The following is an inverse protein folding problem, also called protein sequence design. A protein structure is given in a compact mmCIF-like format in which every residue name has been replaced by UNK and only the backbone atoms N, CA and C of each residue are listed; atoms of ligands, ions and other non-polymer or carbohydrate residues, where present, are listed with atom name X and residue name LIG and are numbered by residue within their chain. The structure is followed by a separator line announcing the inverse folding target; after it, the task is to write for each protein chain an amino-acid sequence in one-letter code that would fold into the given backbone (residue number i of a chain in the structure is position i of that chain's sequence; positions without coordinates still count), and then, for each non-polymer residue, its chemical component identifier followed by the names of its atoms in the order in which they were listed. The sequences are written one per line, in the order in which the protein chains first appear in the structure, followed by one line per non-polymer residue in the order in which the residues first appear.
data_IF_409538127721
#
_entry.id   IF_409538127721
#
_cell.length_a   1.000
_cell.length_b   1.000
_cell.length_c   1.000
_cell.angle_alpha   90.00
_cell.angle_beta   90.00
_cell.angle_gamma   90.00
#
_symmetry.space_group_name_H-M   'P 1'
#
loop_
_entity.id
_entity.type
_entity.pdbx_description
1 polymer ?
#
# COMPACT_ATOMS: atom_id res chain seq x y z
N UNK A 1 -5.43 3.86 -8.75
CA UNK A 1 -6.48 2.85 -8.47
C UNK A 1 -7.60 3.52 -7.76
N UNK A 2 -8.92 3.16 -7.40
CA UNK A 2 -9.80 3.91 -6.76
C UNK A 2 -8.91 4.43 -5.58
N UNK A 3 -9.65 5.71 -4.91
CA UNK A 3 -9.49 5.82 -3.56
C UNK A 3 -10.33 5.53 -2.54
N UNK A 4 -10.74 4.27 -2.42
CA UNK A 4 -12.06 3.85 -1.37
C UNK A 4 -11.39 2.99 -0.54
N UNK A 5 -9.97 3.37 0.31
CA UNK A 5 -9.44 2.68 1.57
C UNK A 5 -9.39 1.04 0.77
N UNK A 6 -9.28 0.75 -0.08
CA UNK A 6 -9.17 -0.47 -0.66
C UNK A 6 -7.55 -0.56 -1.77
N UNK A 7 -6.99 0.47 -1.61
CA UNK A 7 -6.36 0.21 -3.14
C UNK A 7 -5.48 -0.82 -3.10
N UNK A 8 -4.52 -0.76 -2.13
CA UNK A 8 -3.01 -1.81 -1.70
C UNK A 8 -4.45 -3.42 -2.14
N UNK A 9 -5.40 -3.65 -1.36
CA UNK A 9 -5.69 -4.60 -1.75
C UNK A 9 -6.28 -4.95 -3.05
N UNK A 10 -6.78 -4.11 -3.74
CA UNK A 10 -7.02 -3.91 -5.31
C UNK A 10 -5.59 -3.53 -6.40
N UNK A 11 -4.85 -3.49 -5.64
CA UNK A 11 -3.35 -3.59 -6.42
C UNK A 11 -3.00 -4.98 -6.38
N UNK A 12 -2.98 -5.89 -5.39
CA UNK A 12 -2.47 -6.71 -4.88
C UNK A 12 -2.96 -7.81 -6.24
N UNK A 13 -4.74 -8.13 -6.28
CA UNK A 13 -5.53 -8.45 -6.88
C UNK A 13 -5.61 -8.62 -8.45
N UNK A 14 -5.34 -7.51 -8.95
CA UNK A 14 -5.08 -6.57 -10.27
C UNK A 14 -3.58 -7.36 -10.44
N UNK A 15 -2.13 -7.35 -9.50
CA UNK A 15 -1.30 -7.82 -10.16
C UNK A 15 -1.07 -9.31 -9.98
N UNK A 16 -2.11 -9.98 -9.20
CA UNK A 16 -1.66 -11.55 -9.00
C UNK A 16 -2.75 -12.13 -10.26
N UNK A 17 -3.78 -11.48 -9.76
CA UNK A 17 -4.93 -12.21 -10.81
C UNK A 17 -5.54 -11.50 -11.99
N UNK A 18 -5.23 -9.97 -12.21
CA UNK A 18 -5.46 -9.14 -13.41
C UNK A 18 -7.13 -8.80 -13.23
N UNK A 19 -7.59 -9.21 -12.41
CA UNK A 19 -8.92 -8.66 -11.93
C UNK A 19 -9.07 -7.52 -10.30
N UNK A 20 -9.33 -6.45 -10.79
CA UNK A 20 -9.04 -5.27 -9.48
C UNK A 20 -10.25 -5.57 -8.82
N UNK A 21 -11.69 -6.54 -9.05
CA UNK A 21 -12.81 -6.34 -8.40
C UNK A 21 -12.72 -7.02 -7.26
N UNK A 22 -11.68 -8.38 -7.50
CA UNK A 22 -11.46 -9.39 -6.65
C UNK A 22 -10.66 -8.97 -5.17
N UNK A 23 -10.62 -7.33 -4.90
CA UNK A 23 -10.15 -6.74 -4.05
C UNK A 23 -10.94 -7.61 -2.62
N UNK A 24 -11.51 -7.37 -2.21
CA UNK A 24 -12.56 -8.10 -1.42
C UNK A 24 -11.86 -9.27 -0.52
N UNK A 25 -11.88 -10.60 -2.00
CA UNK A 25 -11.56 -11.72 -1.02
C UNK A 25 -10.04 -11.41 -0.46
N UNK A 26 -9.20 -10.53 -1.23
CA UNK A 26 -7.41 -10.55 -1.11
C UNK A 26 -7.69 -9.89 0.01
N UNK A 27 -8.47 -8.70 0.55
CA UNK A 27 -8.72 -8.15 2.19
C UNK A 27 -8.79 -9.82 3.07
N UNK A 28 -9.79 -10.83 2.90
CA UNK A 28 -10.17 -11.75 3.76
C UNK A 28 -8.91 -12.88 3.81
N UNK A 29 -8.27 -12.82 2.81
CA UNK A 29 -6.86 -13.58 2.80
C UNK A 29 -5.96 -13.20 3.69
N UNK A 30 -5.64 -12.09 3.73
CA UNK A 30 -4.31 -11.19 4.35
C UNK A 30 -5.20 -11.75 6.01
N UNK A 31 -6.27 -11.40 5.90
CA UNK A 31 -6.90 -11.50 7.74
C UNK A 31 -6.84 -12.99 7.89
N UNK A 32 -7.03 -13.94 6.80
CA UNK A 32 -6.71 -15.36 7.50
C UNK A 32 -5.61 -15.64 7.27
N UNK A 33 -4.74 -15.04 6.71
CA UNK A 33 -3.22 -15.66 6.84
C UNK A 33 -2.67 -14.98 8.18
N UNK A 34 -3.03 -13.51 8.65
CA UNK A 34 -3.02 -13.36 10.15
C UNK A 34 -3.36 -14.33 10.89
N UNK A 35 -4.61 -14.63 11.11
CA UNK A 35 -5.33 -15.30 11.88
C UNK A 35 -4.00 -16.87 11.99
N UNK A 36 -3.75 -17.34 10.82
CA UNK A 36 -3.43 -18.76 10.77
C UNK A 36 -1.84 -19.04 11.25
N UNK A 37 -1.10 -17.90 11.83
CA UNK A 37 0.57 -17.42 11.91
C UNK A 37 0.43 -16.44 13.17
N UNK A 38 0.03 -16.72 13.86
CA UNK A 38 -0.07 -16.07 15.40
C UNK A 38 1.35 -15.66 16.07
N UNK A 39 2.07 -16.39 15.93
CA UNK A 39 3.64 -16.58 16.04
C UNK A 39 4.16 -15.36 15.13
N UNK A 40 3.94 -15.04 14.29
CA UNK A 40 4.44 -14.28 13.12
C UNK A 40 3.65 -13.22 13.17
N UNK A 41 2.88 -13.10 13.10
CA UNK A 41 1.36 -11.87 13.50
C UNK A 41 1.20 -11.99 14.82
N UNK A 42 1.90 -11.82 15.87
CA UNK A 42 1.67 -11.78 17.20
C UNK A 42 0.81 -9.95 17.47
N UNK A 43 0.49 -10.39 19.01
CA UNK A 43 -0.07 -8.98 19.70
C UNK A 43 1.15 -7.36 18.98
N UNK A 44 1.92 -8.01 19.62
CA UNK A 44 3.80 -6.79 19.37
C UNK A 44 3.32 -6.69 18.08
N UNK A 45 3.17 -7.27 16.98
CA UNK A 45 3.61 -6.43 15.36
C UNK A 45 2.71 -6.25 15.23
N UNK A 46 1.08 -6.53 15.56
CA UNK A 46 0.01 -5.87 15.32
C UNK A 46 -0.81 -4.71 15.49
N UNK A 47 0.01 -4.92 17.12
CA UNK A 47 -0.34 -3.39 18.02
C UNK A 47 -1.61 -3.34 18.63
N UNK A 48 -2.18 -4.93 18.65
CA UNK A 48 -3.58 -5.54 19.36
C UNK A 48 -3.29 -6.97 19.19
N UNK A 49 -4.53 -7.45 19.90
CA UNK A 49 -4.53 -9.04 20.11
C UNK A 49 -5.09 -9.59 18.66
N UNK A 50 -4.33 -10.76 17.89
CA UNK A 50 -4.76 -10.72 16.11
C UNK A 50 -6.46 -11.51 16.20
N UNK A 51 -6.78 -11.34 16.93
CA UNK A 51 -8.53 -11.55 16.36
C UNK A 51 -9.67 -10.58 16.56
N UNK A 52 -8.68 -9.01 17.12
CA UNK A 52 -9.18 -8.06 17.15
C UNK A 52 -8.47 -7.42 15.80
N UNK A 53 -7.29 -7.60 15.55
CA UNK A 53 -6.93 -6.95 14.36
C UNK A 53 -7.90 -7.36 13.38
N UNK A 54 -7.88 -9.06 12.99
CA UNK A 54 -8.71 -9.66 11.75
C UNK A 54 -9.99 -9.11 11.75
N UNK A 55 -11.23 -8.93 13.35
CA UNK A 55 -11.90 -8.24 12.89
C UNK A 55 -12.06 -6.52 12.50
N UNK A 56 -11.30 -5.94 12.61
CA UNK A 56 -10.49 -4.31 12.31
C UNK A 56 -10.54 -4.42 10.85
N UNK A 57 -9.34 -5.28 10.25
CA UNK A 57 -8.90 -5.62 9.18
C UNK A 57 -10.06 -5.87 7.66
N UNK A 58 -10.54 -6.53 8.19
CA UNK A 58 -12.19 -7.18 7.25
C UNK A 58 -12.86 -6.19 6.75
N UNK A 59 -12.94 -4.70 7.73
CA UNK A 59 -13.86 -3.54 7.51
C UNK A 59 -13.41 -3.02 6.31
N UNK A 60 -14.23 -2.66 5.34
CA UNK A 60 -14.01 -2.19 3.89
C UNK A 60 -12.89 -0.64 3.96
N UNK A 61 -13.37 0.14 5.51
CA UNK A 61 -13.13 1.26 5.32
C UNK A 61 -11.79 1.35 5.75
N UNK A 62 -10.91 -0.04 5.85
CA UNK A 62 -10.06 0.14 6.66
C UNK A 62 -8.51 -0.23 5.69
N UNK A 63 -7.54 0.84 5.81
CA UNK A 63 -5.98 0.79 4.96
C UNK A 63 -5.50 -0.53 5.04
N UNK A 64 -5.05 -1.24 4.45
CA UNK A 64 -4.12 -2.59 4.29
C UNK A 64 -2.54 -1.53 3.85
N UNK A 65 -1.94 -1.88 4.45
CA UNK A 65 -0.15 -2.12 4.31
C UNK A 65 0.55 -3.24 4.33
N UNK A 66 1.65 -2.73 5.12
CA UNK A 66 3.22 -3.55 5.42
C UNK A 66 2.89 -5.15 6.12
N UNK A 67 1.57 -5.07 7.43
CA UNK A 67 1.48 -6.66 7.87
C UNK A 67 0.65 -6.93 6.86
N UNK A 68 -0.80 -6.28 5.53
CA UNK A 68 -1.44 -7.51 4.69
C UNK A 68 -0.18 -7.94 3.70
N UNK A 69 0.48 -7.17 3.19
CA UNK A 69 1.54 -7.32 2.28
C UNK A 69 2.63 -8.36 2.31
N UNK A 70 2.72 -8.39 3.87
CA UNK A 70 3.20 -9.57 4.43
C UNK A 70 2.57 -10.75 4.15
N UNK A 71 1.54 -11.47 4.92
CA UNK A 71 0.70 -11.93 4.85
C UNK A 71 0.01 -12.54 3.44
N UNK A 72 -0.01 -11.57 2.70
CA UNK A 72 -0.32 -11.69 1.20
C UNK A 72 0.85 -12.43 0.37
N UNK A 73 2.14 -12.13 0.29
CA UNK A 73 3.30 -12.30 0.16
C UNK A 73 3.30 -14.09 0.50
N UNK A 74 2.99 -14.39 2.34
CA UNK A 74 3.19 -15.56 2.30
C UNK A 74 2.15 -16.84 1.68
N UNK A 75 0.82 -16.17 2.02
CA UNK A 75 -0.77 -16.61 1.18
C UNK A 75 -0.85 -16.97 0.52
N UNK A 76 -0.15 -16.21 -0.62
CA UNK A 76 -0.39 -16.47 -2.00
C UNK A 76 1.09 -17.02 -2.81
N UNK A 77 2.47 -16.93 -2.55
CA UNK A 77 3.66 -17.47 -2.34
C UNK A 77 4.00 -16.60 -3.54
N UNK A 78 4.09 -15.23 -3.38
CA UNK A 78 4.61 -14.09 -4.10
C UNK A 78 5.27 -13.34 -3.47
N UNK A 79 6.73 -13.03 -4.21
CA UNK A 79 7.59 -11.54 -3.96
C UNK A 79 6.47 -10.60 -3.99
N UNK A 80 6.13 -9.39 -3.45
CA UNK A 80 5.76 -8.23 -3.48
C UNK A 80 6.75 -7.20 -3.45
N UNK A 81 6.92 -6.14 -4.61
CA UNK A 81 7.83 -5.48 -4.49
C UNK A 81 7.39 -4.28 -4.17
N UNK A 82 7.57 -3.00 -3.48
CA UNK A 82 6.77 -2.02 -3.72
C UNK A 82 8.11 -0.85 -3.49
N UNK A 83 7.64 0.02 -4.31
CA UNK A 83 8.39 1.22 -4.90
C UNK A 83 7.97 2.05 -4.14
N UNK A 84 8.41 2.98 -3.17
CA UNK A 84 8.02 4.27 -2.15
C UNK A 84 8.78 5.07 -3.74
N UNK A 85 7.65 5.97 -4.39
CA UNK A 85 7.72 6.92 -5.05
C UNK A 85 8.48 7.92 -4.50
N UNK A 86 8.28 8.52 -3.13
CA UNK A 86 9.26 9.50 -2.59
C UNK A 86 10.14 9.49 -2.29
N UNK A 87 10.79 8.24 -1.63
CA UNK A 87 12.37 8.18 -1.56
C UNK A 87 12.87 7.29 -2.49
N UNK A 88 12.51 6.67 -3.47
CA UNK A 88 13.08 5.20 -4.30
C UNK A 88 13.19 3.96 -3.82
N UNK A 89 12.91 3.69 -2.40
CA UNK A 89 13.38 2.42 -1.99
C UNK A 89 12.12 1.33 -2.55
N UNK A 90 12.97 0.25 -2.60
CA UNK A 90 11.99 -0.84 -3.08
C UNK A 90 11.87 -1.90 -1.79
N UNK A 91 10.94 -2.08 -1.10
CA UNK A 91 10.62 -3.24 0.33
C UNK A 91 10.29 -4.36 -0.76
N UNK A 92 10.76 -5.23 -0.31
CA UNK A 92 10.48 -6.95 -0.94
C UNK A 92 9.39 -7.33 -0.17
N UNK A 93 8.48 -7.87 0.04
CA UNK A 93 7.36 -8.62 0.60
C UNK A 93 7.76 -10.69 0.18
N UNK A 94 7.95 -11.26 1.56
CA UNK A 94 8.48 -12.77 0.93
C UNK A 94 9.62 -12.71 0.26
N UNK A 95 10.69 -12.06 0.60
CA UNK A 95 11.96 -11.78 0.45
C UNK A 95 12.57 -12.96 0.94
N UNK A 96 13.47 -14.29 0.16
CA UNK A 96 14.30 -15.33 0.89
C UNK A 96 13.06 -16.76 1.24
N UNK A 97 11.92 -16.50 1.38
CA UNK A 97 11.04 -17.53 1.16
C UNK A 97 11.34 -18.87 0.02
N UNK A 98 11.84 -18.29 -1.03
CA UNK A 98 11.82 -19.14 -2.31
C UNK A 98 10.19 -19.09 -3.41
N UNK A 99 9.75 -17.89 -3.16
CA UNK A 99 8.76 -17.60 -3.83
C UNK A 99 9.15 -17.17 -5.38
N UNK A 100 8.04 -18.36 -6.47
CA UNK A 100 8.47 -18.62 -7.98
C UNK A 100 8.28 -16.92 -8.69
N UNK A 101 7.50 -16.04 -8.35
CA UNK A 101 6.79 -15.07 -8.91
C UNK A 101 7.24 -14.02 -8.01
N UNK A 102 7.03 -12.53 -8.46
CA UNK A 102 7.62 -11.60 -8.18
C UNK A 102 6.59 -11.08 -8.76
N UNK A 103 5.71 -9.46 -7.84
CA UNK A 103 4.87 -9.04 -8.78
C UNK A 103 5.34 -7.24 -7.82
N UNK A 104 4.57 -6.37 -8.55
CA UNK A 104 4.71 -5.32 -8.07
C UNK A 104 4.09 -3.97 -8.13
N UNK A 105 3.86 -2.85 -6.96
CA UNK A 105 3.61 -2.20 -6.61
C UNK A 105 3.75 -0.98 -6.48
N UNK A 106 3.83 0.05 -6.59
CA UNK A 106 3.97 1.88 -6.62
C UNK A 106 2.94 2.14 -4.95
N UNK A 107 3.62 2.98 -4.54
CA UNK A 107 3.39 3.17 -3.10
C UNK A 107 3.67 5.01 -3.09
N UNK A 108 2.52 6.12 -3.27
CA UNK A 108 2.66 7.44 -2.95
C UNK A 108 3.07 8.00 -1.67
N UNK A 109 2.68 7.42 -0.86
CA UNK A 109 2.95 7.48 0.81
C UNK A 109 1.38 7.31 1.37
N UNK A 110 0.23 7.43 0.65
CA UNK A 110 -1.02 7.46 0.59
C UNK A 110 -2.02 6.30 0.07
N UNK A 111 -1.52 5.98 -1.19
CA UNK A 111 -1.77 5.18 -1.89
C UNK A 111 -1.17 4.03 -2.97
N UNK A 112 -2.06 3.10 -2.99
CA UNK A 112 -1.10 2.19 -4.02
C UNK A 112 -1.95 1.88 -5.21
N UNK A 113 -0.71 1.61 -6.16
CA UNK A 113 -1.16 1.57 -7.93
C UNK A 113 -0.17 0.23 -8.05
N UNK A 114 -1.01 -0.57 -9.12
CA UNK A 114 -0.23 -1.67 -9.46
C UNK A 114 0.52 -1.28 -10.10
N UNK A 115 1.81 -2.10 -10.48
CA UNK A 115 2.66 -1.85 -11.99
C UNK A 115 2.77 -3.27 -12.69
N UNK A 116 3.12 -2.73 -13.87
CA UNK A 116 2.51 -3.25 -15.04
C UNK A 116 3.93 -3.51 -16.00
N UNK A 117 4.89 -4.12 -16.52
CA UNK A 117 5.80 -3.93 -17.71
C UNK A 117 5.12 -4.03 -19.09
N UNK A 118 5.01 -2.80 -19.83
CA UNK A 118 4.62 -2.87 -20.93
C UNK A 118 5.57 -3.12 -22.11
N UNK A 119 5.38 -4.05 -22.94
CA UNK A 119 6.16 -4.86 -23.83
C UNK A 119 6.12 -3.84 -25.14
N UNK A 120 7.03 -3.94 -26.01
CA UNK A 120 7.39 -3.64 -27.20
C UNK A 120 6.44 -4.03 -28.16
N UNK A 121 5.81 -5.04 -28.05
CA UNK A 121 4.59 -5.59 -28.76
C UNK A 121 2.95 -4.96 -28.51
N UNK A 122 2.57 -4.29 -27.23
CA UNK A 122 1.69 -3.64 -26.63
C UNK A 122 1.04 -4.69 -25.65
N UNK A 123 1.82 -5.61 -25.20
CA UNK A 123 1.29 -7.20 -24.17
C UNK A 123 1.80 -5.77 -23.19
N UNK A 124 0.89 -6.29 -21.62
CA UNK A 124 1.45 -5.80 -20.54
C UNK A 124 1.76 -7.08 -19.77
N UNK A 125 2.83 -7.38 -19.20
CA UNK A 125 2.91 -8.00 -17.92
C UNK A 125 3.21 -7.63 -16.38
N UNK A 126 2.62 -8.87 -15.52
CA UNK A 126 2.52 -8.21 -14.00
C UNK A 126 3.53 -9.16 -13.33
N UNK A 127 3.89 -10.22 -14.21
CA UNK A 127 5.12 -10.79 -13.66
C UNK A 127 6.30 -10.50 -14.06
N UNK A 128 6.45 -9.75 -12.53
CA UNK A 128 8.32 -9.06 -13.52
C UNK A 128 9.32 -10.02 -12.52
N UNK A 129 9.55 -11.17 -12.21
CA UNK A 129 10.37 -12.40 -12.04
C UNK A 129 11.58 -12.10 -12.68
N UNK A 130 11.77 -12.17 -13.98
CA UNK A 130 12.55 -11.72 -15.13
C UNK A 130 13.24 -10.67 -14.65
N UNK A 131 13.15 -9.15 -13.69
CA UNK A 131 13.56 -8.64 -13.85
C UNK A 131 14.22 -8.48 -12.15
N UNK A 132 15.58 -9.22 -11.76
CA UNK A 132 16.10 -9.70 -10.83
C UNK A 132 16.25 -8.25 -9.71
N UNK A 133 16.59 -7.26 -10.18
CA UNK A 133 17.01 -6.32 -9.84
C UNK A 133 16.36 -5.38 -9.81
N UNK A 134 15.02 -5.38 -10.08
CA UNK A 134 13.57 -4.65 -10.12
C UNK A 134 13.92 -3.48 -11.01
N UNK A 135 15.06 -2.98 -12.19
CA UNK A 135 15.50 -2.41 -12.76
C UNK A 135 14.10 -1.17 -13.53
N UNK A 136 13.43 -1.95 -14.05
CA UNK A 136 11.78 -1.43 -14.31
C UNK A 136 11.11 -0.58 -13.69
N UNK A 137 11.22 -1.29 -12.44
CA UNK A 137 10.14 -0.54 -10.67
C UNK A 137 10.93 0.58 -10.48
N UNK A 138 12.24 0.36 -11.01
CA UNK A 138 12.94 2.01 -10.22
C UNK A 138 12.87 2.97 -10.57
N UNK A 139 12.78 2.63 -12.28
CA UNK A 139 13.17 3.56 -13.20
C UNK A 139 11.07 4.03 -13.17
N UNK A 140 10.27 3.49 -12.95
CA UNK A 140 9.14 3.71 -12.94
C UNK A 140 8.42 4.57 -11.82
N UNK A 141 9.14 4.49 -10.24
CA UNK A 141 9.19 5.02 -9.44
C UNK A 141 10.16 6.28 -9.68
N UNK A 142 11.30 6.26 -10.03
CA UNK A 142 11.82 8.04 -10.39
C UNK A 142 11.28 8.43 -11.12
N UNK A 143 10.47 8.22 -12.00
CA UNK A 143 9.59 9.20 -13.20
C UNK A 143 9.05 9.52 -12.40
N UNK A 144 7.55 8.56 -11.46
CA UNK A 144 6.59 9.03 -10.70
C UNK A 144 7.30 10.20 -9.66
N UNK A 145 8.39 9.95 -9.35
CA UNK A 145 8.90 10.65 -7.92
C UNK A 145 9.26 12.45 -9.20
N UNK A 146 9.96 12.37 -10.06
CA UNK A 146 10.56 13.65 -10.73
C UNK A 146 8.85 14.22 -10.92
N UNK A 147 8.22 13.72 -11.50
CA UNK A 147 6.80 14.16 -11.81
C UNK A 147 5.99 14.65 -10.29
N UNK A 148 6.11 14.67 -9.09
CA UNK A 148 5.69 14.67 -7.70
C UNK A 148 4.57 13.59 -7.53
N UNK A 149 4.42 12.80 -7.97
CA UNK A 149 3.61 11.74 -7.88
C UNK A 149 3.19 10.95 -6.41
N UNK A 150 3.44 11.70 -5.21
CA UNK A 150 3.53 10.95 -4.25
C UNK A 150 3.23 12.42 -2.88
N UNK A 151 2.56 11.74 -1.76
CA UNK A 151 2.38 12.98 -0.83
C UNK A 151 2.89 12.62 0.70
N UNK A 152 3.89 13.08 0.75
CA UNK A 152 4.30 13.29 1.98
C UNK A 152 3.47 13.56 3.33
N UNK A 153 2.58 12.51 3.87
CA UNK A 153 1.80 13.03 5.23
C UNK A 153 2.42 13.64 6.15
N UNK A 154 3.76 13.28 6.55
CA UNK A 154 4.70 14.28 7.91
C UNK A 154 4.78 15.81 7.29
N UNK A 155 4.87 15.84 6.06
CA UNK A 155 5.34 17.18 5.64
C UNK A 155 4.15 18.26 4.86
N UNK A 156 3.41 17.01 3.90
CA UNK A 156 2.04 18.55 3.43
C UNK A 156 2.10 19.91 3.60
N UNK A 157 1.19 20.43 3.15
CA UNK A 157 0.53 21.31 4.00
C UNK A 157 -0.84 21.64 3.42
N UNK A 158 -1.37 21.83 4.76
CA UNK A 158 -3.29 22.10 4.83
C UNK A 158 -3.25 23.28 5.19
N UNK A 159 -4.36 23.34 4.38
CA UNK A 159 -5.44 24.65 5.16
C UNK A 159 -6.70 24.34 5.79
N UNK A 160 -7.06 24.80 6.82
CA UNK A 160 -8.23 24.40 7.27
C UNK A 160 -8.98 25.60 6.43
N UNK A 161 -10.27 24.61 5.93
CA UNK A 161 -11.67 25.29 5.08
C UNK A 161 -12.31 25.90 5.67
N UNK A 162 -12.38 25.86 7.29
CA UNK A 162 -13.50 26.08 8.76
C UNK A 162 -12.36 27.54 9.06
N UNK A 163 -11.43 27.26 9.33
CA UNK A 163 -10.88 28.46 9.85
C UNK A 163 -10.08 29.38 9.23
N UNK A 164 -9.03 28.89 7.58
CA UNK A 164 -7.94 29.10 6.81
C UNK A 164 -6.53 29.27 7.76
N UNK A 165 -6.97 28.28 9.24
CA UNK A 165 -5.36 28.05 9.56
C UNK A 165 -4.55 27.25 8.72
N UNK A 166 -3.11 27.61 8.68
CA UNK A 166 -2.02 26.78 7.61
C UNK A 166 -1.65 25.77 9.08
N UNK A 167 -1.63 24.47 8.64
CA UNK A 167 -1.24 23.27 9.06
C UNK A 167 -0.15 22.30 8.03
N UNK A 168 0.37 21.62 8.85
CA UNK A 168 1.73 21.30 8.74
C UNK A 168 1.59 19.78 8.52
N UNK A 169 1.41 19.08 7.73
CA UNK A 169 1.43 17.63 7.69
C UNK A 169 0.05 17.10 8.79
N UNK A 170 0.44 15.89 9.06
CA UNK A 170 -1.06 15.00 9.49
C UNK A 170 -1.31 15.39 11.35
N UNK A 171 -0.03 15.09 11.68
CA UNK A 171 0.31 15.08 12.85
C UNK A 171 -0.74 16.95 13.34
N UNK A 172 -0.60 17.95 12.46
CA UNK A 172 -0.89 19.34 13.35
C UNK A 172 -2.65 19.36 12.63
N UNK A 173 -3.03 18.69 11.50
CA UNK A 173 -4.47 18.56 11.36
C UNK A 173 -5.02 17.99 12.02
N UNK A 174 -4.62 16.22 12.52
CA UNK A 174 -5.30 15.53 13.91
C UNK A 174 -5.64 16.63 15.63
N UNK A 175 -4.18 16.71 15.44
CA UNK A 175 -4.69 18.18 16.96
C UNK A 175 -5.22 19.17 16.53
N UNK A 176 -5.11 20.25 15.48
CA UNK A 176 -6.45 20.58 14.93
C UNK A 176 -7.22 20.77 14.94
N UNK A 177 -8.17 19.44 14.05
CA UNK A 177 -9.06 18.08 14.59
C UNK A 177 -9.76 18.53 16.04
N UNK A 178 -9.04 17.51 16.72
CA UNK A 178 -8.94 17.53 18.26
C UNK A 178 -9.59 18.85 18.76
N UNK A 179 -8.85 19.72 19.36
CA UNK A 179 -9.08 20.74 19.77
C UNK A 179 -10.30 21.55 18.97
N UNK A 180 -10.39 21.77 17.80
CA UNK A 180 -11.34 22.72 17.54
C UNK A 180 -12.68 22.10 16.30
N UNK A 181 -13.18 20.74 16.09
CA UNK A 181 -13.55 20.00 15.68
C UNK A 181 -13.70 20.34 14.63
N UNK A 182 -12.58 20.85 13.90
CA UNK A 182 -12.91 21.19 12.38
C UNK A 182 -11.91 20.01 11.61
N UNK A 183 -12.31 19.55 10.46
CA UNK A 183 -12.38 18.38 9.73
C UNK A 183 -12.20 18.54 8.15
N UNK A 184 -12.54 19.79 7.76
CA UNK A 184 -12.32 20.27 5.93
C UNK A 184 -11.17 20.68 6.43
N UNK A 185 -9.81 19.96 5.57
CA UNK A 185 -8.53 20.27 5.29
C UNK A 185 -8.29 19.99 3.65
N UNK A 186 -7.75 21.28 2.88
CA UNK A 186 -6.94 21.39 1.77
C UNK A 186 -5.93 21.36 1.33
N UNK A 187 -4.83 20.58 0.60
CA UNK A 187 -3.76 20.51 0.39
C UNK A 187 -3.67 22.02 -0.30
N UNK A 188 -2.39 22.84 -0.39
CA UNK A 188 -2.26 24.03 -0.92
C UNK A 188 -0.53 23.88 -1.10
#
# INVERSE_FOLDING_TARGET
MDDDNSCLFRAVSYVLDGHPRNHPSYRELAAVAVQSDTDTFSEAVLGRPPDAYVAWITGPDRWGGAIELAALAQATRHELLVADVETGRIDVFGEGQGHPVRSALVYSGIHYDAAEIALPDGRVVRDVTADPNAEAVRVAASALRAARQFTNTAQFTLRCSDCGQALRGEKEAQSHAASRGHVNFVEY
#
